data_IF_638255960791
#
_entry.id   IF_638255960791
#
_cell.length_a   1.000
_cell.length_b   1.000
_cell.length_c   1.000
_cell.angle_alpha   90.00
_cell.angle_beta   90.00
_cell.angle_gamma   90.00
#
_symmetry.space_group_name_H-M   'P 1'
#
loop_
_entity.id
_entity.type
_entity.pdbx_description
1 polymer ?
#
# COMPACT_ATOMS: atom_id res chain seq x y z
N UNK A 1 1.02 31.25 -21.55
CA UNK A 1 2.38 30.89 -21.02
C UNK A 1 2.78 31.60 -19.64
N UNK A 2 2.24 30.45 -18.69
CA UNK A 2 2.89 30.73 -17.25
C UNK A 2 4.55 30.88 -17.03
N UNK A 3 5.21 32.03 -16.67
CA UNK A 3 6.38 31.97 -16.11
C UNK A 3 6.87 31.68 -15.05
N UNK A 4 7.19 30.59 -14.04
CA UNK A 4 7.13 30.17 -13.15
C UNK A 4 8.60 30.73 -12.76
N UNK A 5 8.92 31.39 -12.07
CA UNK A 5 10.13 31.88 -11.38
C UNK A 5 10.20 31.09 -9.66
N UNK A 6 11.35 30.79 -10.00
CA UNK A 6 11.84 29.89 -8.34
C UNK A 6 12.62 31.38 -8.03
N UNK A 7 12.58 31.41 -6.88
CA UNK A 7 13.54 31.91 -6.05
C UNK A 7 13.92 30.84 -5.11
N UNK A 8 15.44 31.15 -4.63
CA UNK A 8 16.61 30.90 -3.82
C UNK A 8 16.33 31.31 -1.96
N UNK A 9 15.08 30.65 -1.78
CA UNK A 9 15.29 31.60 -0.29
C UNK A 9 16.19 31.18 0.36
N UNK A 10 16.81 32.53 1.30
CA UNK A 10 17.57 32.50 2.26
C UNK A 10 17.39 31.84 3.49
N UNK A 11 19.11 31.02 4.18
CA UNK A 11 19.46 30.24 4.90
C UNK A 11 18.48 30.48 6.12
N UNK A 12 17.39 29.93 6.72
CA UNK A 12 16.87 30.11 8.09
C UNK A 12 18.29 29.33 8.77
N UNK A 13 18.62 29.44 9.95
CA UNK A 13 19.42 29.21 11.61
C UNK A 13 19.16 27.60 11.58
N UNK A 14 19.00 26.70 10.71
CA UNK A 14 19.04 25.34 10.74
C UNK A 14 20.28 25.11 9.29
N UNK A 15 20.76 25.68 8.46
CA UNK A 15 21.15 25.44 7.33
C UNK A 15 20.25 24.62 6.19
N UNK A 16 18.92 24.67 6.37
CA UNK A 16 18.75 24.15 5.57
C UNK A 16 17.61 24.73 4.21
N UNK A 17 18.10 24.48 2.72
CA UNK A 17 16.98 25.60 2.20
C UNK A 17 16.29 24.94 1.31
N UNK A 18 15.28 26.21 1.63
CA UNK A 18 13.71 25.46 0.75
C UNK A 18 13.81 25.85 -0.48
N UNK A 19 13.08 25.10 -1.36
CA UNK A 19 12.68 25.55 -2.95
C UNK A 19 11.71 26.22 -2.89
N UNK A 20 10.54 27.56 -3.07
CA UNK A 20 8.86 27.55 -2.81
C UNK A 20 8.87 27.70 -4.52
N UNK A 21 8.09 27.23 -4.81
CA UNK A 21 7.00 28.07 -6.27
C UNK A 21 6.20 28.85 -5.97
N UNK A 22 5.94 29.96 -6.60
CA UNK A 22 5.10 30.99 -6.04
C UNK A 22 4.11 30.90 -7.17
N UNK A 23 3.24 29.37 -7.37
CA UNK A 23 2.14 29.38 -7.91
C UNK A 23 1.07 29.68 -6.32
N UNK A 24 -0.16 30.23 -6.89
CA UNK A 24 -1.22 30.28 -5.69
C UNK A 24 -1.58 28.82 -5.45
N UNK A 25 -1.01 27.73 -5.12
CA UNK A 25 -1.62 26.85 -4.70
C UNK A 25 -3.23 26.97 -4.27
N UNK A 26 -4.24 27.05 -4.84
CA UNK A 26 -5.30 26.49 -4.32
C UNK A 26 -5.31 25.44 -2.83
N UNK A 27 -5.36 25.70 -2.39
CA UNK A 27 -4.86 25.05 -0.46
C UNK A 27 -5.44 23.67 -0.70
N UNK A 28 -4.68 22.80 -0.61
CA UNK A 28 -5.22 21.38 -0.15
C UNK A 28 -5.64 21.14 1.07
N UNK A 29 -6.85 20.24 0.83
CA UNK A 29 -7.47 19.98 2.14
C UNK A 29 -6.75 19.34 2.78
N UNK A 30 -6.85 19.37 4.43
CA UNK A 30 -5.70 18.63 5.41
C UNK A 30 -6.67 17.64 5.33
N UNK A 31 -5.78 16.73 6.06
CA UNK A 31 -6.32 15.31 6.34
C UNK A 31 -7.21 15.41 7.36
N UNK A 32 -7.76 16.30 8.38
CA UNK A 32 -8.83 16.51 9.28
C UNK A 32 -10.23 16.72 8.16
N UNK A 33 -9.92 18.21 7.35
CA UNK A 33 -11.12 18.16 6.25
C UNK A 33 -11.29 16.86 5.58
N UNK A 34 -10.76 15.92 5.17
CA UNK A 34 -10.87 15.16 4.42
C UNK A 34 -11.74 13.99 5.19
N UNK A 35 -11.14 13.55 6.73
CA UNK A 35 -12.18 12.57 7.21
C UNK A 35 -12.84 13.02 7.83
N UNK A 36 -13.42 14.43 8.47
CA UNK A 36 -14.21 14.71 8.74
C UNK A 36 -15.17 14.59 7.72
N UNK A 37 -15.43 15.08 6.31
CA UNK A 37 -16.28 14.92 5.71
C UNK A 37 -16.73 13.40 4.96
N UNK A 38 -15.56 12.50 5.03
CA UNK A 38 -15.34 10.91 3.92
C UNK A 38 -14.96 9.70 4.84
N UNK A 39 -15.06 9.85 6.04
CA UNK A 39 -14.80 8.89 6.62
C UNK A 39 -16.41 9.41 8.07
N UNK A 40 -17.30 8.11 8.45
CA UNK A 40 -18.20 8.47 9.26
C UNK A 40 -18.28 8.03 11.07
N UNK A 41 -17.11 7.22 10.64
CA UNK A 41 -17.07 6.71 12.04
C UNK A 41 -15.53 7.01 13.15
N UNK A 42 -15.65 7.64 13.83
CA UNK A 42 -14.45 8.27 14.80
C UNK A 42 -13.30 7.48 15.05
N UNK A 43 -13.70 6.60 15.85
CA UNK A 43 -13.31 5.13 15.95
C UNK A 43 -12.42 5.46 14.99
N UNK A 44 -12.58 4.86 13.71
CA UNK A 44 -11.74 5.03 12.08
C UNK A 44 -10.91 5.96 11.88
N UNK A 45 -11.87 7.13 12.15
CA UNK A 45 -10.47 8.15 11.97
C UNK A 45 -9.37 8.28 12.84
N UNK A 46 -9.56 8.30 14.77
CA UNK A 46 -8.86 7.75 15.26
C UNK A 46 -7.54 7.10 14.87
N UNK A 47 -7.58 5.74 14.58
CA UNK A 47 -7.31 4.62 14.15
C UNK A 47 -6.48 4.88 12.81
N UNK A 48 -6.82 6.00 11.74
CA UNK A 48 -6.39 6.09 10.43
C UNK A 48 -5.43 7.85 10.65
N UNK A 49 -5.70 8.45 11.81
CA UNK A 49 -4.25 9.25 12.44
C UNK A 49 -3.33 8.71 12.76
N UNK A 50 -3.77 7.90 14.12
CA UNK A 50 -3.09 6.88 14.40
C UNK A 50 -1.60 6.09 13.27
N UNK A 51 -1.94 5.24 12.35
CA UNK A 51 -1.41 4.47 11.29
C UNK A 51 -0.75 5.72 10.17
N UNK A 52 -1.33 6.88 10.19
CA UNK A 52 -0.48 7.98 9.18
C UNK A 52 0.51 8.17 10.36
N UNK A 53 0.59 8.58 11.14
CA UNK A 53 1.59 8.94 12.06
C UNK A 53 3.21 7.87 12.24
N UNK A 54 2.52 6.54 11.84
CA UNK A 54 3.20 5.10 12.24
C UNK A 54 3.96 5.43 10.63
N UNK A 55 3.38 5.86 9.62
CA UNK A 55 4.11 6.07 8.31
C UNK A 55 4.61 7.17 8.10
N UNK A 56 4.71 8.47 8.84
CA UNK A 56 5.33 9.31 8.83
C UNK A 56 6.85 9.08 9.54
N UNK A 57 6.68 8.34 10.73
CA UNK A 57 7.95 8.03 11.22
C UNK A 57 8.49 6.87 10.88
N UNK A 58 7.96 6.45 10.07
CA UNK A 58 8.97 5.31 8.86
C UNK A 58 9.67 6.08 8.21
N UNK A 59 8.67 7.22 7.76
CA UNK A 59 9.51 8.23 6.88
C UNK A 59 10.73 8.90 7.02
N UNK A 60 10.88 9.05 8.04
CA UNK A 60 12.00 9.98 8.94
C UNK A 60 13.21 9.04 9.52
N UNK A 61 12.63 8.20 9.50
CA UNK A 61 13.65 6.74 9.44
C UNK A 61 14.30 6.30 8.65
N UNK A 62 13.87 5.79 7.77
CA UNK A 62 14.11 5.99 6.21
C UNK A 62 15.03 7.11 5.54
N UNK A 63 15.14 8.30 6.21
CA UNK A 63 15.81 8.95 5.56
C UNK A 63 16.97 9.13 6.17
N UNK A 64 17.25 8.25 7.68
CA UNK A 64 18.85 8.52 8.41
C UNK A 64 18.96 7.48 8.55
N UNK A 65 18.51 6.36 8.58
CA UNK A 65 18.91 4.97 8.79
C UNK A 65 19.92 4.89 7.71
N UNK A 66 21.02 3.73 7.97
CA UNK A 66 21.90 2.86 7.24
C UNK A 66 21.51 1.81 6.85
N UNK A 67 21.46 1.45 5.32
CA UNK A 67 20.62 0.04 5.14
C UNK A 67 21.83 -1.02 5.68
N UNK A 68 22.15 -1.84 5.96
CA UNK A 68 22.86 -3.07 6.73
C UNK A 68 21.95 -4.44 7.25
N UNK A 69 22.54 -5.50 6.23
CA UNK A 69 22.13 -6.66 6.65
C UNK A 69 22.38 -6.73 8.32
N UNK A 70 21.07 -7.32 8.34
CA UNK A 70 21.19 -7.90 10.35
C UNK A 70 21.55 -9.01 10.10
N UNK A 71 21.83 -9.69 11.49
CA UNK A 71 22.14 -10.97 11.82
C UNK A 71 21.29 -12.19 12.03
N UNK A 72 20.19 -11.30 11.86
CA UNK A 72 18.51 -12.21 11.64
C UNK A 72 18.43 -12.53 10.41
N UNK A 73 17.42 -13.53 10.60
CA UNK A 73 16.72 -14.16 9.32
C UNK A 73 15.32 -13.36 10.15
N UNK A 74 13.88 -13.17 9.50
CA UNK A 74 12.42 -13.02 9.76
C UNK A 74 11.98 -14.13 10.13
N UNK A 75 10.48 -14.61 10.38
CA UNK A 75 9.83 -15.98 10.40
C UNK A 75 9.62 -17.02 8.96
N UNK A 76 10.34 -16.49 7.94
CA UNK A 76 10.39 -17.18 6.97
C UNK A 76 11.73 -17.74 6.16
N UNK A 77 13.09 -17.05 7.32
CA UNK A 77 14.05 -17.92 6.87
C UNK A 77 14.62 -16.69 5.75
N UNK A 78 13.91 -15.41 5.77
CA UNK A 78 14.74 -14.14 4.74
C UNK A 78 15.86 -13.33 5.60
N UNK A 79 16.45 -12.63 4.72
CA UNK A 79 17.81 -12.01 5.94
C UNK A 79 16.92 -10.53 6.04
N UNK A 80 16.85 -10.17 7.20
CA UNK A 80 16.08 -8.79 7.68
C UNK A 80 17.07 -7.56 7.46
N UNK A 81 16.81 -6.62 6.80
CA UNK A 81 17.81 -5.26 6.99
C UNK A 81 17.73 -4.76 7.89
N UNK A 82 18.27 -3.40 8.09
CA UNK A 82 17.78 -3.23 9.34
C UNK A 82 16.71 -1.73 9.70
N UNK A 83 16.54 -1.64 8.29
CA UNK A 83 15.50 -0.70 8.00
C UNK A 83 13.90 -1.97 7.98
N UNK A 84 13.90 -2.55 7.61
CA UNK A 84 12.56 -3.34 8.03
C UNK A 84 12.39 -3.58 9.34
N UNK A 85 13.71 -4.00 10.50
CA UNK A 85 13.29 -4.25 11.76
C UNK A 85 13.14 -2.77 12.34
N UNK A 86 13.22 -1.14 11.56
CA UNK A 86 13.32 -0.55 11.96
C UNK A 86 11.55 -0.03 12.13
N UNK A 87 11.52 -0.39 10.91
CA UNK A 87 9.81 0.11 10.09
C UNK A 87 9.24 -0.49 11.11
N UNK A 88 8.99 -2.38 11.27
CA UNK A 88 8.16 -2.99 12.15
C UNK A 88 8.26 -2.47 13.53
N UNK A 89 9.33 -2.25 13.89
CA UNK A 89 8.79 -2.07 15.34
C UNK A 89 8.11 -0.65 15.59
N UNK A 90 8.61 0.14 14.73
CA UNK A 90 7.20 1.62 14.75
C UNK A 90 6.01 1.27 14.92
N UNK A 91 6.08 0.25 13.11
CA UNK A 91 4.67 -0.13 13.85
C UNK A 91 3.84 -0.64 14.77
N UNK A 92 4.79 -1.52 15.60
CA UNK A 92 4.19 -2.18 16.68
C UNK A 92 4.44 -1.56 18.08
N UNK A 93 5.21 -0.48 17.98
CA UNK A 93 5.17 1.16 19.14
C UNK A 93 3.81 1.08 18.99
N UNK A 94 3.62 1.45 17.41
CA UNK A 94 2.17 2.26 17.63
C UNK A 94 0.88 1.53 18.11
N UNK A 95 0.78 -0.05 17.10
CA UNK A 95 -0.26 -0.65 17.61
C UNK A 95 -0.70 -1.32 18.80
N UNK A 96 0.38 -1.25 19.53
CA UNK A 96 0.35 -2.25 21.02
C UNK A 96 -0.28 -1.03 21.73
N UNK A 97 0.28 0.33 21.56
CA UNK A 97 -0.33 1.41 22.60
C UNK A 97 -1.20 1.85 21.75
N UNK A 98 -2.04 1.97 20.58
CA UNK A 98 -3.12 2.49 20.44
C UNK A 98 -4.50 1.51 21.09
N UNK A 99 -5.30 2.78 21.44
CA UNK A 99 -6.58 2.81 22.09
C UNK A 99 -7.79 2.00 21.03
N UNK A 100 -7.68 1.79 19.75
CA UNK A 100 -8.22 1.66 18.77
C UNK A 100 -8.02 0.12 18.32
N UNK A 101 -6.50 -0.08 18.51
CA UNK A 101 -6.32 -1.59 17.90
C UNK A 101 -6.28 -2.55 18.86
N UNK A 102 -7.03 -3.61 18.76
CA UNK A 102 -7.10 -4.57 19.73
C UNK A 102 -6.23 -5.54 19.44
N UNK A 103 -5.96 -6.06 18.14
CA UNK A 103 -4.99 -7.43 17.63
C UNK A 103 -4.72 -6.24 16.58
N UNK A 104 -2.99 -6.94 16.30
CA UNK A 104 -2.03 -6.67 15.24
C UNK A 104 -1.35 -7.73 14.74
N UNK A 105 -0.92 -8.18 13.40
CA UNK A 105 -0.08 -9.06 13.47
C UNK A 105 0.90 -7.94 11.72
N UNK A 106 1.80 -8.62 12.09
CA UNK A 106 3.22 -7.99 11.04
C UNK A 106 3.39 -9.40 9.91
N UNK A 107 3.90 -9.10 8.85
CA UNK A 107 4.64 -9.86 8.04
C UNK A 107 5.75 -10.41 8.59
N UNK A 108 6.41 -9.92 9.33
CA UNK A 108 8.34 -10.25 10.02
C UNK A 108 7.50 -10.69 11.23
N UNK A 109 6.43 -10.68 12.02
CA UNK A 109 6.00 -11.32 12.96
C UNK A 109 4.12 -11.58 12.66
N UNK A 110 4.40 -12.69 12.04
CA UNK A 110 3.12 -13.40 11.72
C UNK A 110 2.09 -13.84 12.49
N UNK A 111 1.94 -13.41 13.51
CA UNK A 111 0.92 -14.16 14.84
C UNK A 111 0.34 -12.73 15.32
N UNK A 112 -0.78 -12.97 15.70
CA UNK A 112 -1.76 -12.10 15.77
C UNK A 112 -1.53 -12.09 17.56
N UNK A 113 -1.37 -10.69 18.19
CA UNK A 113 -0.78 -10.28 19.31
C UNK A 113 -2.34 -9.20 19.60
N UNK A 114 -2.67 -9.50 20.93
CA UNK A 114 -3.37 -8.77 21.59
C UNK A 114 -2.54 -7.67 22.19
N UNK A 115 -3.33 -6.34 21.73
CA UNK A 115 -3.08 -4.69 21.99
C UNK A 115 -3.96 -3.93 22.92
N UNK A 116 -3.90 -2.52 23.27
CA UNK A 116 -4.73 -2.07 24.01
C UNK A 116 -6.03 -1.33 23.86
N UNK A 117 -6.27 -1.63 22.08
CA UNK A 117 -7.53 -1.03 21.80
C UNK A 117 -8.57 -2.18 22.10
N UNK A 118 -10.04 -2.02 21.77
CA UNK A 118 -11.12 -2.41 21.59
C UNK A 118 -11.72 -2.64 19.75
N UNK A 119 -11.75 -2.12 18.89
CA UNK A 119 -12.61 -2.09 17.88
C UNK A 119 -11.90 -2.63 16.75
N UNK A 120 -10.59 -2.64 16.62
CA UNK A 120 -9.88 -3.40 15.16
C UNK A 120 -8.64 -4.00 15.28
N UNK A 121 -8.48 -5.12 14.48
CA UNK A 121 -7.42 -6.02 14.31
C UNK A 121 -6.69 -5.25 12.89
N UNK A 122 -5.53 -5.17 12.68
CA UNK A 122 -4.79 -4.36 11.85
C UNK A 122 -3.56 -5.50 11.52
N UNK A 123 -3.39 -5.93 10.21
CA UNK A 123 -2.34 -6.19 9.62
C UNK A 123 -1.49 -5.45 8.64
N UNK A 124 -0.25 -6.06 8.61
CA UNK A 124 0.61 -4.73 7.91
C UNK A 124 1.42 -5.39 7.56
N UNK A 125 2.23 -5.04 6.33
CA UNK A 125 3.64 -5.52 5.48
C UNK A 125 4.27 -3.97 5.78
N UNK A 126 5.50 -3.86 6.89
CA UNK A 126 6.32 -3.30 7.61
C UNK A 126 6.84 -2.57 6.14
N UNK A 127 7.37 -3.08 5.67
CA UNK A 127 8.42 -2.53 4.38
C UNK A 127 8.56 -3.34 3.23
N UNK A 128 7.48 -3.49 2.18
CA UNK A 128 7.31 -3.91 0.95
C UNK A 128 8.20 -3.36 0.33
N UNK A 129 9.34 -4.15 -0.51
CA UNK A 129 11.01 -4.16 -1.38
C UNK A 129 11.49 -4.14 -0.25
N UNK A 130 11.73 -4.83 0.53
CA UNK A 130 13.27 -5.35 1.42
C UNK A 130 13.96 -5.51 0.42
N UNK A 131 13.75 -6.41 -0.60
CA UNK A 131 15.13 -6.80 -1.74
C UNK A 131 15.46 -5.42 -3.05
N UNK A 132 14.67 -4.40 -2.67
CA UNK A 132 15.38 -3.78 -3.99
C UNK A 132 15.72 -1.78 -2.85
N UNK A 133 15.34 -2.06 -1.35
CA UNK A 133 15.81 -1.02 -0.60
C UNK A 133 17.21 -0.31 -0.31
N UNK A 134 18.35 -1.70 -0.70
CA UNK A 134 19.23 -0.90 -0.75
C UNK A 134 19.74 -0.30 -2.07
N UNK A 135 19.10 -0.66 -3.06
CA UNK A 135 19.31 -0.03 -4.60
C UNK A 135 18.57 1.44 -4.27
N UNK A 136 18.16 2.22 -3.00
CA UNK A 136 17.80 3.15 -3.02
C UNK A 136 16.71 3.60 -3.74
N UNK A 137 15.69 2.02 -4.00
CA UNK A 137 14.28 2.57 -4.88
C UNK A 137 13.22 2.20 -4.01
N UNK A 138 11.95 3.11 -4.12
CA UNK A 138 11.25 3.41 -3.81
C UNK A 138 10.11 1.64 -2.88
N UNK A 139 9.79 2.02 -1.63
CA UNK A 139 9.41 0.84 -1.00
C UNK A 139 7.93 1.45 -0.23
N UNK A 140 7.20 0.39 0.53
CA UNK A 140 6.45 1.09 1.07
C UNK A 140 5.73 0.19 2.25
N UNK A 141 4.92 0.96 2.86
CA UNK A 141 4.07 -0.15 3.86
C UNK A 141 2.41 0.07 3.36
N UNK A 142 2.02 -1.36 4.03
CA UNK A 142 0.76 -1.90 3.22
C UNK A 142 -0.18 -2.36 4.86
N UNK A 143 -0.96 -1.34 4.95
CA UNK A 143 -2.01 -1.85 6.05
C UNK A 143 -3.24 -2.24 6.01
N UNK A 144 -4.13 -3.09 6.57
CA UNK A 144 -5.13 -3.96 5.94
C UNK A 144 -6.11 -3.58 7.54
N UNK A 145 -7.16 -2.93 8.20
CA UNK A 145 -7.93 -2.69 9.32
C UNK A 145 -9.34 -3.58 9.02
N UNK A 146 -9.55 -4.67 9.60
CA UNK A 146 -10.72 -5.21 10.03
C UNK A 146 -11.65 -4.65 11.57
N UNK A 147 -12.66 -4.90 11.09
CA UNK A 147 -13.71 -4.90 12.39
C UNK A 147 -13.50 -5.71 13.35
N UNK A 148 -13.05 -5.74 14.61
CA UNK A 148 -12.80 -7.30 15.68
C UNK A 148 -13.44 -7.87 15.67
N UNK A 149 -13.86 -8.92 15.90
CA UNK A 149 -14.70 -10.23 15.94
C UNK A 149 -15.44 -10.21 14.37
N UNK A 150 -14.83 -10.10 13.18
CA UNK A 150 -15.27 -9.64 11.93
C UNK A 150 -15.50 -11.30 11.57
N UNK A 151 -14.22 -12.30 11.88
CA UNK A 151 -14.00 -13.60 11.41
C UNK A 151 -14.48 -14.42 12.84
N UNK A 152 -13.74 -15.50 12.88
CA UNK A 152 -13.99 -16.53 14.10
C UNK A 152 -12.57 -16.55 15.28
N UNK A 153 -12.66 -16.90 15.93
CA UNK A 153 -11.62 -16.43 17.03
C UNK A 153 -12.05 -15.01 18.19
N UNK A 154 -10.94 -14.84 19.25
CA UNK A 154 -10.85 -14.11 20.01
C UNK A 154 -10.27 -12.80 19.18
N UNK A 155 -9.42 -13.09 17.90
CA UNK A 155 -8.39 -11.66 17.36
C UNK A 155 -9.63 -11.44 15.95
N UNK A 156 -10.61 -12.27 15.52
CA UNK A 156 -11.85 -12.03 14.52
C UNK A 156 -10.70 -12.34 12.99
N UNK A 157 -9.22 -12.47 12.95
CA UNK A 157 -9.22 -12.76 11.79
C UNK A 157 -9.31 -13.94 10.85
N UNK A 158 -9.61 -15.19 11.45
CA UNK A 158 -9.47 -16.44 10.78
C UNK A 158 -10.83 -16.55 10.14
N UNK A 159 -11.25 -16.75 8.87
CA UNK A 159 -12.71 -17.07 8.37
C UNK A 159 -13.02 -15.53 7.86
N UNK A 160 -12.59 -14.40 8.43
CA UNK A 160 -12.68 -13.09 7.86
C UNK A 160 -11.96 -13.18 6.18
N UNK A 161 -12.62 -12.12 5.13
CA UNK A 161 -12.25 -12.25 4.05
C UNK A 161 -12.04 -10.64 4.02
N UNK A 162 -11.12 -10.47 2.79
CA UNK A 162 -10.70 -9.04 1.78
C UNK A 162 -11.52 -8.01 1.93
N UNK A 163 -13.35 -8.49 1.85
CA UNK A 163 -14.37 -7.41 1.79
C UNK A 163 -14.63 -6.89 3.36
N UNK A 164 -14.09 -7.74 4.29
CA UNK A 164 -14.58 -7.35 5.40
C UNK A 164 -13.89 -6.16 6.16
N UNK A 165 -12.55 -5.44 5.33
CA UNK A 165 -11.90 -4.81 5.89
C UNK A 165 -12.51 -3.39 5.41
N UNK A 166 -12.59 -2.23 6.68
CA UNK A 166 -13.07 -1.18 7.16
C UNK A 166 -12.39 0.37 6.24
N UNK A 167 -11.09 -0.52 6.33
CA UNK A 167 -10.16 0.58 5.61
C UNK A 167 -8.79 -0.69 5.43
N UNK A 168 -8.36 0.24 4.35
CA UNK A 168 -6.87 0.22 3.44
C UNK A 168 -6.08 0.83 3.22
N UNK A 169 -4.78 1.15 3.74
CA UNK A 169 -3.77 2.05 3.66
C UNK A 169 -2.54 1.67 3.04
N UNK A 170 -1.88 2.37 2.13
CA UNK A 170 -0.50 1.87 1.55
C UNK A 170 0.18 3.16 1.65
N UNK A 171 1.54 3.36 2.01
CA UNK A 171 2.50 4.33 1.95
C UNK A 171 3.36 3.64 1.19
N UNK A 172 3.45 5.18 -0.07
CA UNK A 172 5.03 4.45 -0.63
C UNK A 172 5.58 5.72 -0.26
N UNK A 173 6.92 5.23 -0.07
CA UNK A 173 8.36 5.86 0.57
C UNK A 173 9.57 6.13 -0.95
N UNK A 174 9.24 7.30 -1.40
CA UNK A 174 9.84 7.33 -2.48
C UNK A 174 10.47 8.75 -2.76
N UNK A 175 10.74 9.78 -3.60
CA UNK A 175 11.49 10.78 -3.45
C UNK A 175 10.20 12.50 -3.12
N UNK A 176 8.99 11.53 -2.69
CA UNK A 176 7.85 12.21 -1.52
C UNK A 176 6.94 10.88 -1.10
N UNK A 177 7.26 10.89 0.22
CA UNK A 177 6.20 10.36 0.99
C UNK A 177 4.42 10.27 0.61
N UNK A 178 3.82 9.64 -0.16
CA UNK A 178 2.51 9.58 -0.57
C UNK A 178 2.14 8.39 0.02
N UNK A 179 0.44 8.31 0.22
CA UNK A 179 -0.63 7.43 1.29
C UNK A 179 -1.73 7.32 0.12
N UNK A 180 -1.99 6.07 -0.03
CA UNK A 180 -3.38 6.21 -0.67
C UNK A 180 -3.84 5.63 0.35
N UNK A 181 -5.71 5.94 0.82
CA UNK A 181 -6.46 5.51 1.84
C UNK A 181 -7.26 5.00 1.18
N UNK A 182 -8.11 3.96 1.20
CA UNK A 182 -10.06 4.06 1.81
C UNK A 182 -10.76 4.78 2.81
N UNK A 183 -11.56 5.15 2.44
CA UNK A 183 -12.93 5.90 3.03
C UNK A 183 -13.96 6.08 2.29
N UNK A 184 -15.05 6.00 3.32
CA UNK A 184 -16.60 5.35 3.08
C UNK A 184 -17.00 5.27 1.16
N UNK A 185 -16.54 6.52 0.80
CA UNK A 185 -17.13 6.54 -0.22
C UNK A 185 -15.84 7.22 -1.94
N UNK A 186 -14.60 6.05 -1.54
CA UNK A 186 -13.46 6.37 -2.64
C UNK A 186 -12.24 6.01 -2.08
N UNK A 187 -11.37 6.42 -2.97
CA UNK A 187 -9.62 6.12 -2.14
C UNK A 187 -9.51 7.51 -2.44
N UNK A 188 -8.58 7.79 -1.47
CA UNK A 188 -7.74 9.37 -1.10
C UNK A 188 -6.36 9.41 -1.27
N UNK A 189 -5.58 10.06 -2.20
CA UNK A 189 -3.90 10.36 -1.83
C UNK A 189 -4.02 11.96 -1.34
N UNK A 190 -2.93 11.40 0.02
CA UNK A 190 -2.17 12.27 0.86
C UNK A 190 -0.58 12.21 0.81
N UNK A 191 -0.11 13.38 0.78
CA UNK A 191 1.36 13.70 0.18
C UNK A 191 1.85 14.37 2.41
N UNK A 192 2.52 13.52 2.50
CA UNK A 192 3.84 13.78 3.89
C UNK A 192 4.53 15.27 3.67
N UNK A 193 4.51 15.99 4.54
CA UNK A 193 5.94 17.10 4.73
C UNK A 193 5.64 18.27 3.76
N UNK A 194 4.35 17.67 2.56
CA UNK A 194 4.23 19.33 2.03
C UNK A 194 4.08 20.34 2.64
N UNK A 195 4.17 21.34 3.12
CA UNK A 195 3.84 22.57 4.20
C UNK A 195 3.27 23.65 3.23
N UNK A 196 2.95 23.55 2.53
CA UNK A 196 2.32 25.01 1.34
C UNK A 196 1.59 26.05 2.76
N UNK A 197 1.74 27.27 2.56
CA UNK A 197 0.88 28.40 3.70
C UNK A 197 -0.02 28.06 3.95
N UNK A 198 -0.97 26.86 3.15
CA UNK A 198 -2.11 26.84 3.70
C UNK A 198 -2.67 25.47 4.23
N UNK A 199 -1.95 24.87 4.89
CA UNK A 199 -2.21 23.96 5.76
C UNK A 199 -1.60 24.06 7.25
N UNK A 200 -1.46 25.43 7.66
CA UNK A 200 -1.72 25.91 8.88
C UNK A 200 -3.01 25.51 9.61
N UNK A 201 -3.09 24.58 10.91
CA UNK A 201 -4.18 24.71 11.71
C UNK A 201 -4.37 25.66 12.12
N UNK A 202 -6.13 26.32 12.98
CA UNK A 202 -5.88 27.34 13.34
C UNK A 202 -5.34 28.05 14.87
N UNK A 203 -4.50 26.82 15.36
CA UNK A 203 -3.92 26.72 16.35
C UNK A 203 -2.69 27.11 16.18
N UNK A 204 -2.13 27.90 14.99
CA UNK A 204 -0.61 27.54 14.58
C UNK A 204 0.10 26.32 14.37
N UNK A 205 -0.57 25.59 14.66
CA UNK A 205 0.44 24.05 14.12
C UNK A 205 0.18 23.78 12.73
N UNK A 206 1.10 22.70 12.31
CA UNK A 206 0.96 22.31 11.06
C UNK A 206 0.13 21.01 10.36
N UNK A 207 -0.27 20.59 9.93
CA UNK A 207 -1.21 19.22 9.42
C UNK A 207 0.28 18.73 8.25
N UNK A 208 0.50 17.79 8.95
CA UNK A 208 1.87 16.74 7.92
C UNK A 208 1.52 16.65 6.79
N UNK A 209 -0.31 16.06 6.75
CA UNK A 209 -0.44 15.68 6.04
C UNK A 209 -1.42 16.33 4.90
N UNK A 210 -1.70 16.41 3.37
CA UNK A 210 -2.15 17.49 2.23
C UNK A 210 -3.10 16.21 1.87
N UNK A 211 -4.06 16.13 1.48
CA UNK A 211 -5.08 15.70 0.64
C UNK A 211 -4.31 16.06 -0.81
N UNK A 212 -3.76 15.16 -1.52
CA UNK A 212 -3.21 15.58 -3.09
C UNK A 212 -4.14 15.07 -4.21
N UNK A 213 -5.04 14.02 -3.95
CA UNK A 213 -5.69 13.20 -5.05
C UNK A 213 -7.02 13.06 -4.22
N UNK A 214 -8.28 13.35 -4.62
CA UNK A 214 -9.60 13.34 -4.36
C UNK A 214 -10.55 11.86 -4.87
N UNK A 215 -11.04 10.99 -4.78
CA UNK A 215 -11.39 10.10 -5.50
C UNK A 215 -10.51 9.76 -6.34
N UNK A 216 -9.47 8.96 -6.75
CA UNK A 216 -8.93 8.43 -7.32
C UNK A 216 -9.39 6.79 -7.80
N UNK A 217 -9.13 7.00 -9.58
CA UNK A 217 -9.75 5.94 -10.11
C UNK A 217 -9.21 5.21 -11.15
N UNK A 218 -9.42 3.87 -11.31
CA UNK A 218 -8.31 3.75 -12.23
C UNK A 218 -9.82 3.15 -13.27
N UNK A 219 -9.22 3.14 -14.68
CA UNK A 219 -9.59 2.76 -15.82
C UNK A 219 -9.93 1.70 -15.92
N UNK A 220 -10.96 1.18 -17.12
CA UNK A 220 -11.45 -0.38 -17.35
C UNK A 220 -10.17 -1.09 -18.38
N UNK A 221 -9.64 -0.06 -19.25
CA UNK A 221 -8.64 -0.79 -19.90
C UNK A 221 -7.02 0.44 -19.87
N UNK A 222 -5.96 -0.48 -20.25
CA UNK A 222 -4.60 -0.25 -19.59
C UNK A 222 -3.40 -0.57 -20.86
N UNK A 223 -2.44 0.33 -21.36
CA UNK A 223 -1.40 -0.20 -21.89
C UNK A 223 -0.28 -0.30 -20.89
N UNK A 224 -0.77 -0.59 -19.80
CA UNK A 224 0.96 -0.51 -18.40
C UNK A 224 0.90 -1.69 -17.82
N UNK A 225 1.50 -2.92 -17.89
CA UNK A 225 2.24 -3.63 -17.55
C UNK A 225 3.34 -4.40 -15.96
N UNK A 226 2.91 -4.91 -15.17
CA UNK A 226 3.74 -5.33 -14.23
C UNK A 226 3.99 -6.53 -13.85
N UNK A 227 4.96 -7.38 -14.16
CA UNK A 227 4.58 -8.83 -14.56
C UNK A 227 5.61 -9.69 -13.36
N UNK A 228 5.12 -9.90 -12.24
CA UNK A 228 6.07 -10.35 -11.25
C UNK A 228 5.95 -12.01 -11.76
N UNK A 229 6.58 -12.77 -11.08
CA UNK A 229 6.63 -13.92 -11.22
C UNK A 229 6.93 -14.65 -12.54
N UNK A 230 8.11 -13.91 -13.45
CA UNK A 230 7.85 -14.45 -14.69
C UNK A 230 8.43 -16.15 -14.51
N UNK A 231 9.00 -16.26 -13.82
CA UNK A 231 9.42 -17.68 -13.52
C UNK A 231 8.12 -18.80 -14.00
N UNK A 232 7.19 -18.80 -12.97
CA UNK A 232 5.85 -19.19 -13.23
C UNK A 232 5.38 -19.56 -14.94
N UNK A 233 5.83 -19.00 -16.02
CA UNK A 233 5.58 -18.56 -17.53
C UNK A 233 6.37 -20.46 -18.44
N UNK A 234 7.41 -20.99 -17.31
CA UNK A 234 7.16 -21.86 -17.47
C UNK A 234 6.78 -22.97 -17.67
N UNK A 235 6.03 -23.17 -16.13
CA UNK A 235 4.95 -24.44 -16.69
C UNK A 235 3.84 -23.87 -16.43
N UNK A 236 3.46 -22.54 -16.81
CA UNK A 236 2.14 -21.82 -16.72
C UNK A 236 1.75 -21.29 -18.21
N UNK A 237 1.43 -22.40 -19.21
CA UNK A 237 1.79 -21.81 -20.88
C UNK A 237 0.81 -20.18 -20.74
N UNK A 238 -0.68 -20.32 -19.93
CA UNK A 238 -1.18 -19.07 -20.43
C UNK A 238 -1.08 -17.87 -19.93
N UNK A 239 0.17 -17.96 -19.01
CA UNK A 239 1.57 -16.81 -18.43
C UNK A 239 2.10 -16.49 -19.49
N UNK A 240 3.09 -17.39 -20.32
CA UNK A 240 3.35 -16.95 -21.21
C UNK A 240 2.64 -16.28 -22.43
N UNK A 241 1.61 -16.37 -22.67
CA UNK A 241 0.77 -16.48 -23.68
C UNK A 241 0.51 -14.75 -23.31
N UNK A 242 -0.12 -14.67 -22.07
CA UNK A 242 -0.38 -13.35 -21.85
C UNK A 242 1.07 -12.13 -21.70
N UNK A 243 2.28 -12.70 -21.44
CA UNK A 243 3.28 -11.90 -21.76
C UNK A 243 3.63 -11.55 -23.35
N UNK A 244 3.35 -12.68 -24.04
CA UNK A 244 3.69 -12.20 -25.70
C UNK A 244 2.33 -11.83 -26.19
N UNK A 245 1.76 -11.60 -25.76
CA UNK A 245 0.33 -10.24 -25.67
C UNK A 245 0.72 -9.22 -25.10
N UNK A 246 1.17 -9.08 -24.29
CA UNK A 246 1.58 -7.30 -23.76
C UNK A 246 2.95 -6.81 -24.89
N UNK A 247 3.90 -7.81 -25.13
CA UNK A 247 4.74 -7.00 -26.36
C UNK A 247 4.51 -7.20 -27.53
N UNK A 248 3.44 -7.81 -27.80
CA UNK A 248 2.85 -8.20 -29.50
C UNK A 248 2.49 -6.53 -29.67
N UNK A 249 1.09 -6.09 -28.35
CA UNK A 249 0.70 -5.46 -28.40
C UNK A 249 1.01 -3.80 -27.95
N UNK A 250 2.46 -3.87 -27.51
CA UNK A 250 3.41 -2.95 -27.32
C UNK A 250 2.47 -2.28 -25.91
N UNK A 251 2.38 -2.91 -24.94
CA UNK A 251 2.48 -2.36 -23.96
C UNK A 251 3.45 -1.96 -23.07
N UNK A 252 3.76 -0.88 -22.13
CA UNK A 252 4.98 -0.28 -21.37
C UNK A 252 4.79 -1.23 -20.12
N UNK A 253 6.27 -1.76 -20.24
CA UNK A 253 6.58 -2.36 -18.50
C UNK A 253 7.03 -1.36 -17.80
N UNK A 254 6.49 -1.62 -17.06
CA UNK A 254 6.45 -1.22 -15.51
C UNK A 254 6.86 -1.99 -14.28
N UNK A 255 8.40 -2.25 -13.77
CA UNK A 255 8.11 -3.33 -12.63
C UNK A 255 9.58 -3.22 -12.02
N UNK A 256 9.62 -2.77 -10.76
CA UNK A 256 10.29 -2.48 -9.86
C UNK A 256 10.91 -3.61 -9.06
N UNK A 257 10.15 -4.53 -8.79
CA UNK A 257 10.25 -5.88 -8.16
C UNK A 257 9.69 -5.64 -6.37
N UNK A 258 9.41 -4.54 -5.64
CA UNK A 258 8.50 -4.52 -4.82
C UNK A 258 7.27 -3.86 -4.98
N UNK A 259 5.94 -4.83 -5.05
CA UNK A 259 4.71 -4.86 -4.61
C UNK A 259 3.93 -3.14 -4.29
N UNK A 260 4.41 -2.58 -3.81
CA UNK A 260 3.97 -1.28 -3.57
C UNK A 260 4.30 -0.03 -4.74
N UNK A 261 5.52 -0.11 -5.28
CA UNK A 261 5.78 0.69 -6.06
C UNK A 261 5.42 0.17 -7.95
N UNK A 262 4.99 -1.18 -7.91
CA UNK A 262 4.33 -1.82 -9.06
C UNK A 262 3.04 -1.33 -9.01
N UNK A 263 1.94 -1.43 -8.15
CA UNK A 263 0.72 -1.42 -7.48
C UNK A 263 0.49 -0.05 -7.98
N UNK A 264 0.77 0.87 -6.94
CA UNK A 264 0.79 2.44 -6.56
C UNK A 264 0.48 3.32 -7.96
N UNK A 265 1.39 2.47 -8.85
CA UNK A 265 1.61 3.79 -9.93
C UNK A 265 0.08 3.68 -10.84
N UNK A 266 -0.26 2.59 -10.52
CA UNK A 266 -1.92 2.38 -10.96
C UNK A 266 -2.65 3.52 -10.62
N UNK A 267 -2.60 3.74 -9.46
CA UNK A 267 -3.39 5.01 -9.47
C UNK A 267 -2.91 6.42 -9.43
N UNK A 268 -1.59 6.33 -9.57
CA UNK A 268 -0.90 7.92 -10.34
C UNK A 268 -1.21 7.80 -11.81
N UNK A 269 -1.01 6.60 -12.47
CA UNK A 269 -1.39 6.50 -14.07
C UNK A 269 -2.94 6.44 -14.10
N UNK A 270 -4.10 6.13 -13.23
CA UNK A 270 -5.10 5.85 -13.44
C UNK A 270 -5.46 4.56 -14.47
N UNK A 271 -4.22 3.75 -14.66
CA UNK A 271 -4.51 2.23 -15.24
C UNK A 271 -3.14 1.51 -14.95
N UNK A 272 -3.14 0.41 -15.48
CA UNK A 272 -2.10 -0.44 -14.82
C UNK A 272 -2.60 -1.96 -14.94
N UNK A 273 -1.86 -2.82 -14.64
CA UNK A 273 -1.95 -4.35 -14.13
C UNK A 273 -1.02 -4.44 -13.46
N UNK A 274 -1.10 -5.22 -13.00
CA UNK A 274 0.20 -6.36 -11.90
C UNK A 274 -0.33 -7.74 -11.78
N UNK A 275 0.44 -8.53 -12.37
CA UNK A 275 0.39 -9.94 -12.21
C UNK A 275 1.17 -10.46 -11.69
N UNK A 276 0.75 -11.35 -10.42
CA UNK A 276 1.65 -12.19 -9.54
C UNK A 276 0.55 -14.41 -9.77
N UNK A 277 1.35 -14.56 -10.93
CA UNK A 277 0.58 -16.10 -10.67
C UNK A 277 1.49 -16.91 -9.77
N UNK A 278 0.65 -17.92 -9.72
CA UNK A 278 1.20 -19.23 -8.82
C UNK A 278 1.41 -20.32 -9.67
N UNK A 279 2.23 -21.08 -9.67
CA UNK A 279 3.23 -22.83 -10.52
C UNK A 279 3.57 -23.23 -9.66
N UNK A 280 3.56 -24.36 -9.98
CA UNK A 280 3.87 -25.50 -9.08
C UNK A 280 5.43 -26.16 -9.09
N UNK A 281 6.27 -25.12 -9.81
CA UNK A 281 7.84 -24.43 -9.79
C UNK A 281 8.54 -23.53 -9.14
N UNK A 282 7.13 -22.42 -9.35
CA UNK A 282 7.47 -21.16 -9.19
C UNK A 282 6.46 -20.51 -7.86
N UNK A 283 5.83 -21.33 -6.97
CA UNK A 283 4.68 -20.46 -6.29
C UNK A 283 4.65 -18.96 -5.96
N UNK A 284 3.40 -18.10 -5.94
CA UNK A 284 3.58 -17.06 -5.34
C UNK A 284 3.94 -17.08 -3.72
N UNK A 285 4.28 -16.14 -3.74
CA UNK A 285 4.44 -15.58 -2.42
C UNK A 285 4.37 -14.62 -1.55
N UNK A 286 3.25 -13.60 -2.40
CA UNK A 286 2.35 -12.59 -1.99
C UNK A 286 1.46 -13.42 -0.54
N UNK A 287 1.06 -12.51 0.66
CA UNK A 287 0.61 -13.19 1.83
C UNK A 287 -1.16 -12.12 1.52
N UNK A 288 -2.01 -12.87 1.69
CA UNK A 288 -3.28 -12.56 1.55
C UNK A 288 -3.77 -11.35 2.54
N UNK A 289 -3.62 -11.48 3.58
CA UNK A 289 -3.70 -10.39 5.25
C UNK A 289 -2.69 -8.95 4.91
N UNK A 290 -1.51 -9.46 4.69
CA UNK A 290 -0.52 -8.09 4.75
C UNK A 290 -0.34 -7.34 3.33
N UNK A 291 -0.63 -8.19 2.14
CA UNK A 291 -0.21 -7.47 1.24
C UNK A 291 -1.05 -7.56 0.06
N UNK A 292 -2.21 -8.28 -0.30
CA UNK A 292 -2.86 -8.40 -1.56
C UNK A 292 -4.40 -8.06 -1.23
N UNK A 293 -4.83 -8.26 0.14
CA UNK A 293 -6.85 -7.81 0.63
C UNK A 293 -6.65 -6.67 0.64
N UNK A 294 -5.61 -5.79 1.33
CA UNK A 294 -5.60 -3.91 0.91
C UNK A 294 -5.10 -3.69 0.12
N UNK A 295 -4.44 -4.23 -0.92
CA UNK A 295 -4.28 -3.54 -2.11
C UNK A 295 -5.29 -3.98 -3.01
N UNK A 296 -6.36 -5.06 -2.95
CA UNK A 296 -7.35 -5.40 -3.51
C UNK A 296 -8.34 -4.44 -3.14
N UNK A 297 -8.95 -4.39 -1.62
CA UNK A 297 -9.56 -2.71 -1.70
C UNK A 297 -9.52 -1.63 -1.83
N UNK A 298 -8.19 -1.08 -2.02
CA UNK A 298 -7.88 -0.02 -2.27
C UNK A 298 -8.34 0.11 -4.04
N UNK A 299 -7.76 -1.17 -5.11
CA UNK A 299 -8.06 -1.21 -6.30
C UNK A 299 -9.32 -1.31 -6.87
N UNK A 300 -10.18 -1.81 -6.31
CA UNK A 300 -11.66 -2.25 -6.09
C UNK A 300 -12.30 -0.96 -5.43
N UNK A 301 -12.41 -0.39 -4.73
CA UNK A 301 -12.75 0.59 -4.68
C UNK A 301 -12.44 2.06 -5.39
N UNK A 302 -11.28 2.26 -6.12
CA UNK A 302 -10.68 2.69 -7.13
C UNK A 302 -11.37 2.21 -8.66
N UNK A 303 -12.47 1.63 -9.10
CA UNK A 303 -13.06 0.73 -10.04
C UNK A 303 -12.19 0.06 -10.45
N UNK A 304 -11.56 -0.40 -10.32
CA UNK A 304 -10.32 -1.20 -10.64
C UNK A 304 -10.90 -2.97 -10.71
N UNK A 305 -10.08 -4.09 -10.86
CA UNK A 305 -11.02 -5.56 -10.52
C UNK A 305 -9.51 -6.04 -9.87
N UNK A 306 -10.00 -7.41 -9.16
CA UNK A 306 -8.54 -8.20 -9.04
C UNK A 306 -8.85 -9.69 -9.19
N UNK A 307 -7.86 -10.51 -9.17
CA UNK A 307 -8.48 -11.80 -9.36
C UNK A 307 -6.96 -12.52 -8.35
N UNK A 308 -7.88 -13.88 -7.81
CA UNK A 308 -7.49 -15.19 -6.65
C UNK A 308 -6.12 -15.26 -8.12
N UNK A 309 -6.12 -15.60 -9.39
CA UNK A 309 -5.16 -16.19 -10.16
C UNK A 309 -5.29 -17.61 -10.18
N UNK A 310 -6.52 -18.23 -8.93
CA UNK A 310 -6.85 -19.34 -9.23
C UNK A 310 -8.32 -20.10 -9.68
N UNK A 311 -9.56 -19.48 -8.72
CA UNK A 311 -10.75 -19.75 -9.68
C UNK A 311 -10.98 -18.52 -10.36
N UNK A 312 -10.12 -17.53 -10.26
CA UNK A 312 -10.66 -16.39 -11.00
C UNK A 312 -11.86 -15.25 -10.25
N UNK A 313 -11.84 -15.65 -9.30
CA UNK A 313 -12.69 -14.85 -8.41
C UNK A 313 -12.16 -13.48 -7.75
N UNK A 314 -12.45 -12.76 -7.23
CA UNK A 314 -11.97 -11.69 -6.23
C UNK A 314 -10.73 -12.09 -5.35
N UNK A 315 -9.75 -11.24 -5.23
CA UNK A 315 -8.93 -11.27 -4.33
C UNK A 315 -9.58 -11.01 -2.86
N UNK A 316 -10.56 -10.10 -2.98
CA UNK A 316 -10.96 -10.41 -1.66
C UNK A 316 -11.92 -11.07 -0.74
N UNK A 317 -12.68 -12.31 -1.78
CA UNK A 317 -13.64 -13.07 -1.72
C UNK A 317 -12.78 -14.08 -0.71
N UNK A 318 -11.75 -14.42 -1.05
CA UNK A 318 -10.99 -15.30 -0.41
C UNK A 318 -10.52 -15.32 1.19
N UNK A 319 -11.08 -16.98 1.72
CA UNK A 319 -11.15 -16.88 3.55
C UNK A 319 -9.78 -17.14 3.40
N UNK A 320 -9.54 -16.04 4.61
CA UNK A 320 -8.07 -15.77 5.65
C UNK A 320 -8.60 -17.27 6.33
N UNK A 321 -8.02 -18.46 6.44
CA UNK A 321 -7.59 -19.59 6.91
C UNK A 321 -6.26 -19.16 7.48
N UNK A 322 -5.07 -18.48 7.69
CA UNK A 322 -4.11 -18.43 8.73
C UNK A 322 -3.61 -17.14 8.29
N UNK A 323 -3.07 -16.49 9.32
CA UNK A 323 -2.43 -15.13 8.93
C UNK A 323 -1.78 -14.65 8.10
N UNK A 324 -0.44 -16.32 7.69
CA UNK A 324 0.47 -16.11 6.42
C UNK A 324 -0.01 -16.36 4.94
N UNK A 325 -1.40 -16.92 5.26
CA UNK A 325 -1.53 -17.07 4.00
C UNK A 325 -1.35 -16.95 2.54
N UNK A 326 -0.65 -17.69 1.56
CA UNK A 326 -0.19 -17.29 0.22
C UNK A 326 -0.98 -17.31 -0.65
N UNK A 327 -0.89 -16.43 -1.50
CA UNK A 327 -1.80 -16.27 -2.57
C UNK A 327 -1.00 -15.92 -3.99
N UNK A 328 -1.52 -16.17 -4.86
CA UNK A 328 -1.69 -15.25 -6.78
C UNK A 328 -2.25 -14.74 -6.51
N UNK A 329 -2.19 -13.47 -7.27
CA UNK A 329 -2.49 -12.49 -7.98
C UNK A 329 -2.84 -11.30 -8.97
N UNK A 330 -3.72 -11.21 -9.42
CA UNK A 330 -3.83 -10.38 -10.94
C UNK A 330 -4.77 -9.17 -10.15
N UNK A 331 -4.39 -7.79 -10.71
CA UNK A 331 -4.85 -6.53 -9.92
C UNK A 331 -4.73 -5.21 -10.68
N UNK A 332 -5.46 -4.46 -10.89
CA UNK A 332 -5.82 -3.35 -11.91
C UNK A 332 -6.89 -2.99 -12.80
N UNK A 333 -6.56 -2.68 -13.87
CA UNK A 333 -7.65 -1.96 -14.89
C UNK A 333 -8.37 -3.76 -15.01
N UNK A 334 -9.91 -2.97 -15.51
CA UNK A 334 -10.59 -4.10 -15.36
C UNK A 334 -10.41 -5.51 -16.38
N UNK A 335 -10.30 -4.46 -18.13
CA UNK A 335 -10.13 -5.40 -19.26
C UNK A 335 -8.83 -6.42 -18.68
N UNK A 336 -7.45 -5.88 -18.08
CA UNK A 336 -6.31 -6.78 -17.89
C UNK A 336 -6.80 -7.46 -17.31
N UNK A 337 -7.10 -7.36 -16.01
CA UNK A 337 -7.41 -8.88 -15.09
C UNK A 337 -8.82 -9.66 -15.69
N UNK A 338 -9.49 -9.46 -16.32
CA UNK A 338 -10.12 -9.97 -17.47
C UNK A 338 -9.46 -11.11 -18.38
N UNK A 339 -8.31 -10.59 -18.92
CA UNK A 339 -7.57 -11.09 -19.79
C UNK A 339 -6.79 -12.23 -19.34
N UNK A 340 -5.97 -11.73 -17.73
CA UNK A 340 -5.12 -12.23 -16.92
C UNK A 340 -6.02 -13.86 -16.95
N UNK A 341 -7.30 -13.55 -16.21
CA UNK A 341 -8.26 -15.37 -16.27
C UNK A 341 -8.43 -15.75 -17.79
N UNK A 342 -9.11 -15.17 -18.23
CA UNK A 342 -9.18 -15.80 -19.70
C UNK A 342 -8.10 -16.59 -19.81
N UNK A 343 -6.30 -16.16 -19.73
CA UNK A 343 -5.36 -16.42 -20.54
C UNK A 343 -5.25 -18.04 -19.64
N UNK A 344 -5.11 -17.43 -17.99
CA UNK A 344 -4.52 -18.77 -17.25
C UNK A 344 -5.28 -19.51 -17.14
N UNK A 345 -6.63 -19.63 -17.50
CA UNK A 345 -7.55 -20.34 -16.72
C UNK A 345 -7.84 -21.43 -18.23
N UNK A 346 -7.44 -20.80 -19.26
CA UNK A 346 -7.58 -21.65 -20.50
C UNK A 346 -6.87 -23.20 -20.18
N UNK A 347 -7.74 -23.82 -20.61
CA UNK A 347 -7.87 -25.58 -20.78
C UNK A 347 -6.95 -25.56 -22.08
#
# INVERSE_FOLDING_TARGET
MSTTTTTRAEYGASGTSYYTTTEKQDSYPSLENILEKHCKNDTLKACIRELLDGCADITEALRSALVTVEGTDNSFGDKQLSVDVIADNIMWDLVKSSPTIAYGASEEEPVMVKCSGSDYTVCWDPLDGSSIVDNNWAVGTIVGVWPKHTGTGEDGMLGATGRDQVCSLVALYGPRTTVIITLDDGVYEFSYGCTPEGCQLPDGSFEPWICSKIKVQIKEDSKIFSPANMRAAQDTPGYKKLLDYYMDNRYTLRYTGGLVPDVYQQFTKHMGVFTNPTSKTSPAKLRLAFEAAPFGALVEAAGGKTSDGVTGGSILDVTIKEVDQRCALAIGSANEVKRFNEMIMAK
#
